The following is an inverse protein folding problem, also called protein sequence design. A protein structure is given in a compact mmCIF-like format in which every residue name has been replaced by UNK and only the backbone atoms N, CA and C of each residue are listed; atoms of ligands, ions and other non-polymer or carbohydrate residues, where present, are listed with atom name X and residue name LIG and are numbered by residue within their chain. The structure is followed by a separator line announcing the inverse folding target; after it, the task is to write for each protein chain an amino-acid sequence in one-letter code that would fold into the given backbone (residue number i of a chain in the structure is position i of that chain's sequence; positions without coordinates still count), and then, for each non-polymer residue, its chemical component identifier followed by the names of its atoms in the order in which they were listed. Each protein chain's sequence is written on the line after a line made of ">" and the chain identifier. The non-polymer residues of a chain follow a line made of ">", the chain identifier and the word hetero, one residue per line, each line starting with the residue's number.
data_IF_870354666106
#
_entry.id   IF_870354666106
#
_cell.length_a   1.000
_cell.length_b   1.000
_cell.length_c   1.000
_cell.angle_alpha   90.00
_cell.angle_beta   90.00
_cell.angle_gamma   90.00
#
_symmetry.space_group_name_H-M   'P 1'
#
loop_
_entity.id
_entity.type
_entity.pdbx_description
1 polymer ?
#
# COMPACT_ATOMS: atom_id res chain seq x y z
N UNK A 1 -11.27 -8.17 -15.98
CA UNK A 1 -9.89 -8.71 -14.38
C UNK A 1 -10.25 -8.56 -12.97
N UNK A 2 -10.29 -9.07 -12.43
CA UNK A 2 -11.02 -9.16 -11.06
C UNK A 2 -9.46 -8.50 -10.24
N UNK A 3 -10.05 -7.55 -9.50
CA UNK A 3 -9.40 -6.51 -8.69
C UNK A 3 -8.42 -6.86 -7.43
N UNK A 4 -7.53 -6.64 -6.99
CA UNK A 4 -6.84 -7.26 -5.71
C UNK A 4 -5.98 -6.30 -5.21
N UNK A 5 -5.63 -6.37 -3.94
CA UNK A 5 -5.21 -5.39 -2.96
C UNK A 5 -3.73 -5.31 -3.15
N UNK A 6 -2.82 -4.20 -3.12
CA UNK A 6 -1.70 -3.79 -3.05
C UNK A 6 -1.85 -2.87 -2.04
N UNK A 7 -0.77 -3.05 -1.35
CA UNK A 7 -0.24 -2.59 -0.07
C UNK A 7 1.00 -1.42 -0.06
N UNK A 8 0.92 -0.21 0.00
CA UNK A 8 1.74 0.53 -0.38
C UNK A 8 2.45 1.56 1.18
N UNK A 9 3.51 1.65 1.83
CA UNK A 9 4.13 1.92 2.84
C UNK A 9 4.69 3.73 2.56
N UNK A 10 4.57 4.36 3.56
CA UNK A 10 5.15 5.40 3.51
C UNK A 10 6.38 5.56 3.84
N UNK A 11 7.15 6.83 3.48
CA UNK A 11 9.11 7.18 3.89
C UNK A 11 8.84 7.79 4.91
N UNK A 12 9.77 7.62 5.68
CA UNK A 12 10.30 7.79 7.06
C UNK A 12 10.01 9.32 7.05
N UNK A 13 9.29 10.10 8.16
CA UNK A 13 9.50 11.40 8.56
C UNK A 13 8.45 12.27 7.77
N UNK A 14 7.17 11.70 7.59
CA UNK A 14 6.69 12.13 7.04
C UNK A 14 5.25 12.05 8.07
N UNK A 15 4.29 13.06 7.57
CA UNK A 15 2.73 12.64 8.47
C UNK A 15 2.03 11.58 8.19
N UNK A 16 2.18 10.48 7.62
CA UNK A 16 1.56 9.38 7.33
C UNK A 16 2.99 8.13 7.73
N UNK A 17 3.86 8.34 8.25
CA UNK A 17 4.91 7.37 9.03
C UNK A 17 4.50 6.63 9.68
N UNK A 18 4.94 4.96 9.45
CA UNK A 18 4.23 3.80 10.14
C UNK A 18 2.79 3.49 9.82
N UNK A 19 1.76 4.44 8.77
CA UNK A 19 1.34 4.07 8.09
C UNK A 19 1.36 2.69 6.90
N UNK A 20 0.16 2.09 6.29
CA UNK A 20 0.02 1.70 5.29
C UNK A 20 -1.21 2.25 4.15
N UNK A 21 -1.17 2.13 2.90
CA UNK A 21 -2.53 2.39 2.43
C UNK A 21 -2.60 0.92 1.42
N UNK A 22 -3.92 0.52 1.54
CA UNK A 22 -3.99 -0.46 0.72
C UNK A 22 -4.96 -0.17 -0.25
N UNK A 23 -4.67 -0.16 -1.38
CA UNK A 23 -5.13 0.01 -2.54
C UNK A 23 -5.57 -1.04 -4.02
N UNK A 24 -7.05 -1.41 -3.88
CA UNK A 24 -8.04 -2.26 -4.81
C UNK A 24 -7.65 -1.64 -6.18
N UNK A 25 -6.77 -2.99 -6.86
CA UNK A 25 -6.88 -2.67 -8.39
C UNK A 25 -6.88 -3.85 -9.18
N UNK A 26 -6.79 -3.57 -10.26
CA UNK A 26 -6.70 -4.42 -11.40
C UNK A 26 -5.32 -4.79 -11.34
N UNK A 27 -4.52 -4.09 -11.42
CA UNK A 27 -2.69 -4.31 -11.56
C UNK A 27 -2.07 -3.54 -10.74
N UNK A 28 -0.13 -3.44 -10.97
CA UNK A 28 0.25 -2.41 -9.83
C UNK A 28 0.63 -1.26 -10.42
N UNK A 29 0.10 -1.43 -12.16
CA UNK A 29 0.46 -0.22 -12.46
C UNK A 29 -0.69 1.07 -12.51
N UNK A 30 -2.20 0.26 -11.99
CA UNK A 30 -3.27 0.81 -11.62
C UNK A 30 -3.30 1.61 -10.08
N UNK A 31 -2.79 0.39 -9.58
CA UNK A 31 -2.38 0.69 -8.07
C UNK A 31 -1.54 1.86 -7.49
N UNK A 32 -0.34 2.01 -8.40
CA UNK A 32 0.51 3.25 -7.98
C UNK A 32 -0.03 4.18 -8.91
N UNK A 33 -0.88 4.57 -9.98
CA UNK A 33 -1.47 5.64 -9.97
C UNK A 33 -2.41 5.98 -9.37
N UNK A 34 -3.28 5.19 -8.82
CA UNK A 34 -4.13 5.49 -7.58
C UNK A 34 -3.16 6.11 -6.14
N UNK A 35 -2.58 5.28 -6.37
CA UNK A 35 -1.20 5.68 -4.65
C UNK A 35 -0.88 7.39 -5.20
N UNK A 36 -0.36 7.61 -6.58
CA UNK A 36 0.36 9.31 -6.98
C UNK A 36 -0.75 9.98 -6.96
N UNK A 37 -1.92 9.65 -7.12
CA UNK A 37 -2.88 10.74 -7.71
C UNK A 37 -3.59 10.75 -5.91
N UNK A 38 -3.45 10.51 -4.77
CA UNK A 38 -3.84 10.79 -4.06
C UNK A 38 -2.99 10.82 -2.43
N UNK A 39 -1.86 10.47 -2.80
CA UNK A 39 -0.70 10.72 -1.87
C UNK A 39 0.65 11.41 -2.20
N UNK A 40 0.37 11.41 -3.69
CA UNK A 40 1.92 11.78 -4.36
C UNK A 40 3.04 10.66 -4.80
N UNK A 41 4.52 11.22 -5.04
CA UNK A 41 5.58 10.32 -5.14
C UNK A 41 6.20 9.44 -3.67
N UNK A 42 5.50 10.11 -2.23
CA UNK A 42 6.27 10.15 -1.01
C UNK A 42 6.00 8.27 -0.32
N UNK A 43 5.55 7.32 -1.13
CA UNK A 43 5.89 6.43 -0.87
C UNK A 43 7.15 5.39 -1.04
N UNK A 44 7.14 4.10 -0.20
CA UNK A 44 8.23 3.63 0.10
C UNK A 44 8.51 2.81 -1.28
N UNK A 45 7.34 1.70 -0.51
CA UNK A 45 7.58 0.37 -1.17
C UNK A 45 5.87 0.21 -1.64
N UNK A 46 5.83 -0.61 -2.15
CA UNK A 46 4.45 -1.54 -2.96
C UNK A 46 4.64 -2.68 -2.67
N UNK A 47 3.64 -3.42 -2.36
CA UNK A 47 3.67 -4.97 -2.24
C UNK A 47 2.36 -5.49 -2.67
N UNK A 48 2.01 -6.52 -3.66
CA UNK A 48 0.88 -7.37 -4.09
C UNK A 48 0.63 -8.11 -2.43
N UNK A 49 -0.82 -8.33 -2.72
CA UNK A 49 -1.09 -9.41 -1.08
C UNK A 49 -0.92 -10.00 -0.44
N UNK A 50 0.42 -11.05 -1.50
CA UNK A 50 0.71 -12.14 -1.08
C UNK A 50 2.56 -11.77 -0.36
N UNK A 51 3.11 -10.74 -0.91
CA UNK A 51 4.36 -10.57 -0.79
C UNK A 51 4.03 -9.86 0.98
N UNK A 52 3.00 -8.95 1.00
CA UNK A 52 2.37 -8.24 2.11
C UNK A 52 2.15 -9.24 3.70
N UNK A 53 1.54 -10.32 3.09
CA UNK A 53 1.21 -11.77 3.85
C UNK A 53 2.31 -12.21 4.18
N UNK A 54 2.99 -12.32 3.53
CA UNK A 54 4.68 -12.81 4.06
C UNK A 54 4.96 -12.59 4.58
N UNK A 55 5.35 -10.95 4.94
CA UNK A 55 6.12 -9.83 5.28
C UNK A 55 5.23 -9.87 7.09
N UNK A 56 4.52 -9.51 6.77
CA UNK A 56 3.60 -9.68 7.98
C UNK A 56 3.64 -11.05 8.57
N UNK A 57 3.53 -12.14 8.44
CA UNK A 57 4.05 -13.33 9.39
C UNK A 57 5.48 -13.59 9.84
N UNK A 58 6.29 -12.30 9.23
CA UNK A 58 7.51 -12.90 9.94
C UNK A 58 8.15 -11.36 10.81
N UNK A 59 6.60 -10.80 10.81
CA UNK A 59 7.03 -9.66 11.82
C UNK A 59 6.91 -8.40 11.25
N UNK A 60 7.59 -8.19 10.05
CA UNK A 60 8.21 -6.61 9.35
C UNK A 60 7.01 -5.38 9.39
N UNK A 61 5.89 -5.75 9.38
CA UNK A 61 4.71 -4.85 9.68
C UNK A 61 3.92 -4.81 11.32
N UNK A 62 4.76 -5.47 12.03
CA UNK A 62 3.96 -4.80 13.45
C UNK A 62 4.28 -4.04 13.68
N UNK A 63 2.95 -2.74 14.32
CA UNK A 63 2.42 -1.61 14.48
C UNK A 63 2.62 -1.00 13.40
N UNK A 64 2.34 -1.62 12.08
CA UNK A 64 1.78 -0.70 11.04
C UNK A 64 0.47 -0.53 11.33
N UNK A 65 -0.41 0.83 11.02
CA UNK A 65 -1.71 1.43 11.03
C UNK A 65 -2.21 0.85 9.43
N UNK A 66 -3.05 0.11 9.41
CA UNK A 66 -3.69 0.06 7.71
C UNK A 66 -4.61 1.29 8.01
N UNK A 67 -4.79 2.01 6.55
CA UNK A 67 -5.45 3.40 6.16
C UNK A 67 -7.11 2.40 5.71
N UNK A 68 -8.20 3.25 5.17
CA UNK A 68 -9.37 2.12 4.85
C UNK A 68 -8.89 2.81 3.19
N UNK A 69 -9.09 1.18 2.66
CA UNK A 69 -8.42 0.91 1.15
C UNK A 69 -9.10 1.87 0.09
N UNK A 70 -8.39 1.82 -0.76
CA UNK A 70 -9.06 2.89 -1.77
C UNK A 70 -9.32 2.15 -2.94
N UNK A 71 -10.32 2.17 -3.24
CA UNK A 71 -10.91 1.34 -5.09
C UNK A 71 -10.06 2.47 -5.77
N UNK A 72 -9.06 1.87 -7.07
CA UNK A 72 -8.91 2.30 -7.92
C UNK A 72 -10.65 2.43 -9.29
N UNK A 73 -9.80 3.57 -9.78
CA UNK A 73 -11.18 4.03 -10.93
C UNK A 73 -11.63 3.19 -12.02
#
# INVERSE_FOLDING_TARGET
>A
MDKKLYYFTFGAGQPLDGHCQPILAKDLVEARETMFMNYGNKWSFQYTEEEWDKHKAHGFFRGTILLDPIESI
#
